data_IF_650247146134
#
_entry.id   IF_650247146134
#
_cell.length_a   1.000
_cell.length_b   1.000
_cell.length_c   1.000
_cell.angle_alpha   90.00
_cell.angle_beta   90.00
_cell.angle_gamma   90.00
#
_symmetry.space_group_name_H-M   'P 1'
#
loop_
_entity.id
_entity.type
_entity.pdbx_description
1 polymer ?
#
# COMPACT_ATOMS: atom_id res chain seq x y z
N UNK A 1 30.32 26.80 7.04
CA UNK A 1 30.28 27.94 8.29
C UNK A 1 31.39 28.97 7.83
N UNK A 2 32.57 28.59 7.90
CA UNK A 2 33.41 30.27 7.76
C UNK A 2 33.19 31.57 7.25
N UNK A 3 32.51 30.90 5.80
CA UNK A 3 32.28 32.15 5.28
C UNK A 3 30.53 32.79 5.37
N UNK A 4 30.07 32.15 6.36
CA UNK A 4 28.83 32.80 7.03
C UNK A 4 29.58 33.95 8.05
N UNK A 5 30.28 33.23 9.19
CA UNK A 5 30.59 33.69 9.88
C UNK A 5 31.57 35.30 9.49
N UNK A 6 32.26 35.21 8.54
CA UNK A 6 32.84 36.23 7.60
C UNK A 6 31.84 37.73 7.64
N UNK A 7 30.99 37.11 6.86
CA UNK A 7 29.80 37.77 6.13
C UNK A 7 29.25 38.31 7.37
N UNK A 8 28.78 38.00 8.34
CA UNK A 8 28.04 38.26 9.49
C UNK A 8 28.93 39.28 10.40
N UNK A 9 30.12 39.08 10.12
CA UNK A 9 31.42 39.91 11.36
C UNK A 9 31.61 41.04 10.16
N UNK A 10 31.71 41.05 8.99
CA UNK A 10 31.59 42.47 7.98
C UNK A 10 30.22 43.24 7.74
N UNK A 11 29.29 42.02 8.02
CA UNK A 11 27.78 42.90 7.77
C UNK A 11 27.83 43.67 8.99
N UNK A 12 27.96 42.98 10.86
CA UNK A 12 28.03 44.12 12.05
C UNK A 12 28.86 45.26 11.81
N UNK A 13 30.09 44.95 11.53
CA UNK A 13 31.06 45.81 11.26
C UNK A 13 30.51 47.26 10.50
N UNK A 14 30.09 46.88 9.23
CA UNK A 14 29.06 47.47 8.16
C UNK A 14 27.70 48.48 9.10
N UNK A 15 27.31 47.71 9.28
CA UNK A 15 26.08 48.38 9.93
C UNK A 15 26.31 49.33 10.96
N UNK A 16 27.21 48.97 11.76
CA UNK A 16 27.90 50.08 13.20
C UNK A 16 28.28 51.20 12.79
N UNK A 17 29.53 51.29 11.64
CA UNK A 17 29.82 51.91 11.19
C UNK A 17 29.24 53.37 10.42
N UNK A 18 28.43 52.52 9.52
CA UNK A 18 27.10 53.10 8.51
C UNK A 18 26.17 54.19 9.99
N UNK A 19 25.92 53.34 10.94
CA UNK A 19 25.09 54.40 12.22
C UNK A 19 26.24 54.89 12.63
N UNK A 20 26.94 54.82 13.24
CA UNK A 20 28.40 55.68 14.06
C UNK A 20 28.05 57.17 12.65
N UNK A 21 28.28 56.85 11.02
CA UNK A 21 28.50 58.05 10.46
C UNK A 21 26.90 58.70 10.38
N UNK A 22 25.84 57.97 10.56
CA UNK A 22 24.24 58.75 10.70
C UNK A 22 24.27 59.52 11.78
N UNK A 23 24.90 59.10 13.08
CA UNK A 23 25.01 60.08 14.27
C UNK A 23 26.25 61.05 14.29
N UNK A 24 27.04 60.85 13.51
CA UNK A 24 28.04 62.10 13.36
C UNK A 24 27.45 62.96 12.23
N UNK A 25 26.41 62.76 11.15
CA UNK A 25 26.43 63.51 10.56
C UNK A 25 24.86 64.57 10.82
N UNK A 26 24.25 63.80 11.52
CA UNK A 26 22.82 64.24 11.82
C UNK A 26 22.94 64.66 13.58
N UNK A 27 23.67 64.28 14.50
CA UNK A 27 23.70 64.61 15.81
C UNK A 27 23.10 63.79 16.54
N UNK A 28 22.92 63.71 17.60
CA UNK A 28 22.13 62.62 18.78
C UNK A 28 20.64 62.82 18.63
N UNK A 29 19.90 61.55 18.44
CA UNK A 29 18.29 62.10 18.66
C UNK A 29 17.79 63.03 19.75
N UNK A 30 16.84 63.47 19.26
CA UNK A 30 16.09 64.42 19.87
C UNK A 30 16.71 66.05 19.74
N UNK A 31 16.64 67.31 20.05
CA UNK A 31 16.26 68.88 20.10
C UNK A 31 18.62 68.67 20.36
N UNK A 32 19.47 69.36 19.84
CA UNK A 32 20.50 69.81 20.27
C UNK A 32 20.41 70.47 21.09
N UNK A 33 21.86 70.54 22.26
CA UNK A 33 21.76 71.03 23.11
C UNK A 33 21.93 72.35 23.13
N UNK A 34 22.67 72.98 22.15
CA UNK A 34 22.87 74.18 21.44
C UNK A 34 21.40 75.11 21.56
N UNK A 35 20.55 74.10 20.68
CA UNK A 35 19.12 74.64 20.54
C UNK A 35 18.29 75.25 21.71
N UNK A 36 18.83 74.09 22.88
CA UNK A 36 17.51 73.87 24.03
C UNK A 36 18.54 75.12 25.08
N UNK A 37 19.41 75.01 25.11
CA UNK A 37 20.15 76.14 25.89
C UNK A 37 19.46 77.55 25.65
N UNK A 38 19.35 77.78 24.04
CA UNK A 38 18.88 79.40 23.76
C UNK A 38 17.25 79.46 23.23
N UNK A 39 16.97 78.35 23.78
CA UNK A 39 15.16 78.02 23.64
C UNK A 39 14.38 77.25 24.28
N UNK A 40 14.93 77.20 25.61
CA UNK A 40 14.00 76.16 26.56
C UNK A 40 12.98 76.44 27.06
N UNK A 41 12.74 77.79 27.38
CA UNK A 41 11.46 78.35 28.26
C UNK A 41 10.02 77.92 27.31
N UNK A 42 10.67 78.61 26.01
CA UNK A 42 9.89 78.67 24.67
C UNK A 42 9.76 77.06 23.82
N UNK A 43 10.17 76.62 23.94
CA UNK A 43 10.30 74.96 23.53
C UNK A 43 9.31 74.34 24.59
N UNK A 44 9.37 74.44 25.66
CA UNK A 44 8.62 73.96 26.98
C UNK A 44 6.78 74.31 26.94
N UNK A 45 7.42 76.12 26.78
CA UNK A 45 5.23 76.46 26.50
C UNK A 45 5.07 75.86 25.18
N UNK A 46 5.84 75.98 24.27
CA UNK A 46 5.44 75.37 22.89
C UNK A 46 4.98 73.72 22.80
N UNK A 47 5.63 72.96 23.79
CA UNK A 47 5.09 72.01 24.34
C UNK A 47 4.21 71.60 24.70
N UNK A 48 3.61 72.37 25.68
CA UNK A 48 2.89 72.90 26.91
C UNK A 48 1.33 72.77 25.97
N UNK A 49 1.43 73.68 24.65
CA UNK A 49 0.54 73.96 24.08
C UNK A 49 -0.13 72.60 23.19
N UNK A 50 1.16 72.29 22.53
CA UNK A 50 0.97 71.41 21.49
C UNK A 50 0.13 69.82 22.02
N UNK A 51 0.40 69.78 23.42
CA UNK A 51 -0.39 68.73 23.92
C UNK A 51 -1.69 69.00 24.43
N UNK A 52 -2.17 70.61 24.74
CA UNK A 52 -3.70 70.58 24.84
C UNK A 52 -4.72 70.07 23.95
N UNK A 53 -5.35 68.98 24.26
CA UNK A 53 -6.69 68.54 23.54
C UNK A 53 -6.91 69.73 22.60
N UNK A 54 -7.86 70.30 23.55
CA UNK A 54 -8.20 71.32 22.78
C UNK A 54 -7.58 72.25 21.28
N UNK A 55 -6.03 72.40 21.20
CA UNK A 55 -5.28 72.97 20.51
C UNK A 55 -5.11 71.62 19.78
N UNK A 56 -4.86 70.97 19.82
CA UNK A 56 -4.74 69.28 18.91
C UNK A 56 -6.18 69.34 17.48
N UNK A 57 -6.95 69.38 18.75
CA UNK A 57 -8.66 69.32 17.48
C UNK A 57 -8.91 70.73 16.68
N UNK A 58 -8.29 71.52 17.38
CA UNK A 58 -7.93 72.99 16.02
C UNK A 58 -7.24 72.87 15.17
N UNK A 59 -6.09 72.62 15.22
CA UNK A 59 -4.75 72.20 14.76
C UNK A 59 -5.50 71.20 13.37
N UNK A 60 -6.06 70.07 13.76
CA UNK A 60 -6.60 68.86 12.80
C UNK A 60 -8.03 69.67 12.35
N UNK A 61 -8.80 70.38 13.22
CA UNK A 61 -10.13 71.21 12.63
C UNK A 61 -10.38 72.02 12.49
N UNK A 62 -10.19 73.32 12.32
CA UNK A 62 -9.57 74.94 12.71
C UNK A 62 -11.33 75.40 12.54
N UNK A 63 -12.00 75.10 11.64
CA UNK A 63 -13.52 75.77 11.63
C UNK A 63 -14.08 75.14 12.46
N UNK A 64 -14.17 73.88 12.90
CA UNK A 64 -14.93 73.64 13.84
C UNK A 64 -14.84 73.51 15.46
N UNK A 65 -13.30 73.56 15.84
CA UNK A 65 -13.11 74.02 16.92
C UNK A 65 -13.01 75.63 17.33
N UNK A 66 -13.36 76.97 17.40
CA UNK A 66 -12.96 77.60 17.21
C UNK A 66 -12.29 77.51 18.56
N UNK A 67 -10.94 78.67 18.86
CA UNK A 67 -10.69 78.93 19.64
C UNK A 67 -11.03 80.05 21.08
N UNK A 68 -11.26 79.97 22.40
CA UNK A 68 -11.22 80.74 22.92
C UNK A 68 -9.69 81.83 23.08
N UNK A 69 -10.40 83.19 23.14
CA UNK A 69 -9.20 84.59 23.00
C UNK A 69 -8.11 84.10 23.67
N UNK A 70 -7.83 83.21 25.10
CA UNK A 70 -7.06 83.15 25.60
C UNK A 70 -5.86 81.63 24.96
N UNK A 71 -6.81 80.99 24.42
CA UNK A 71 -6.11 79.63 23.30
C UNK A 71 -5.50 80.15 22.35
N UNK A 72 -6.29 80.75 21.69
CA UNK A 72 -6.11 81.82 20.18
C UNK A 72 -4.75 82.44 20.69
N UNK A 73 -4.45 82.93 21.75
CA UNK A 73 -2.90 83.90 21.81
C UNK A 73 -1.70 82.40 22.00
N UNK A 74 -2.32 81.50 22.59
CA UNK A 74 -1.19 80.23 22.49
C UNK A 74 -0.76 79.64 21.00
N UNK A 75 -1.76 79.46 20.49
CA UNK A 75 -2.11 78.78 19.02
C UNK A 75 -1.39 80.04 18.48
N UNK A 76 -1.29 81.44 18.37
CA UNK A 76 -0.15 82.16 17.75
C UNK A 76 0.88 82.38 17.74
N UNK A 77 1.08 81.93 19.23
CA UNK A 77 2.30 81.89 19.93
C UNK A 77 2.87 80.28 19.08
N UNK A 78 2.39 79.13 19.37
CA UNK A 78 2.57 78.25 18.40
C UNK A 78 2.60 78.47 16.92
N UNK A 79 2.22 78.85 16.68
CA UNK A 79 2.17 79.22 14.95
C UNK A 79 3.36 79.83 14.65
N UNK A 80 3.82 81.18 15.27
CA UNK A 80 5.29 81.92 14.95
C UNK A 80 6.53 81.00 15.36
N UNK A 81 6.35 79.86 16.93
CA UNK A 81 7.46 79.71 17.41
C UNK A 81 7.95 78.23 15.98
N UNK A 82 6.98 77.40 15.11
CA UNK A 82 6.70 76.71 14.15
C UNK A 82 7.32 77.63 13.22
N UNK A 83 7.39 78.69 13.17
CA UNK A 83 8.03 79.45 11.50
C UNK A 83 9.19 79.59 11.76
N UNK A 84 9.73 79.33 12.95
CA UNK A 84 11.20 80.24 13.37
C UNK A 84 12.24 79.37 12.50
N UNK A 85 13.55 79.87 12.36
CA UNK A 85 14.38 79.04 11.07
C UNK A 85 14.86 77.64 12.08
N UNK A 86 15.23 78.19 13.15
CA UNK A 86 16.04 77.46 14.33
C UNK A 86 15.16 76.16 14.42
N UNK A 87 13.93 76.55 14.82
CA UNK A 87 13.36 75.61 15.30
C UNK A 87 12.67 74.17 14.12
N UNK A 88 12.74 74.97 12.83
CA UNK A 88 12.77 74.23 11.05
C UNK A 88 13.82 73.40 11.32
N UNK A 89 14.78 73.75 11.11
CA UNK A 89 16.23 72.90 10.82
C UNK A 89 16.57 71.65 12.08
N UNK A 90 16.32 72.02 13.31
CA UNK A 90 16.32 71.07 14.47
C UNK A 90 15.11 69.91 13.60
N UNK A 91 14.07 70.39 13.53
CA UNK A 91 12.68 69.34 12.76
C UNK A 91 13.52 68.88 12.03
N UNK A 92 14.03 69.58 10.91
CA UNK A 92 14.33 68.46 9.77
C UNK A 92 15.88 67.79 9.94
N UNK A 93 16.71 68.29 10.73
CA UNK A 93 17.61 67.19 11.55
C UNK A 93 16.95 65.61 11.69
N UNK A 94 16.08 65.96 13.02
CA UNK A 94 15.78 64.85 13.52
C UNK A 94 15.15 63.91 12.68
N UNK A 95 14.34 64.63 11.34
CA UNK A 95 13.63 63.99 10.44
C UNK A 95 14.42 63.23 9.62
N UNK A 96 15.61 63.90 9.56
CA UNK A 96 16.79 63.23 8.48
C UNK A 96 17.56 61.80 8.90
N UNK A 97 17.85 62.11 10.65
CA UNK A 97 18.26 61.02 10.92
C UNK A 97 17.10 59.62 11.61
N UNK A 98 15.60 60.27 11.42
CA UNK A 98 14.34 59.20 11.41
C UNK A 98 15.01 58.42 10.07
N UNK A 99 14.92 59.22 8.92
CA UNK A 99 14.70 58.40 7.77
C UNK A 99 16.01 57.44 7.56
N UNK A 100 17.29 58.01 7.56
CA UNK A 100 18.06 57.61 7.99
C UNK A 100 18.12 55.89 8.44
N UNK A 101 17.94 55.90 9.60
CA UNK A 101 17.71 55.36 10.91
C UNK A 101 16.93 54.26 9.88
N UNK A 102 15.34 54.20 9.64
CA UNK A 102 14.86 53.22 8.57
C UNK A 102 15.72 53.00 7.66
N UNK A 103 15.59 53.65 6.53
CA UNK A 103 16.31 53.50 5.54
C UNK A 103 17.12 52.45 5.88
N UNK A 104 18.27 52.50 6.57
CA UNK A 104 19.28 51.86 7.08
C UNK A 104 18.45 50.46 7.61
N UNK A 105 18.03 50.18 8.74
CA UNK A 105 17.13 49.26 8.89
C UNK A 105 16.84 48.21 7.70
N UNK A 106 16.30 49.08 7.14
CA UNK A 106 15.12 48.24 5.95
C UNK A 106 16.33 47.32 4.89
N UNK A 107 17.45 48.29 4.59
CA UNK A 107 18.42 47.80 4.02
C UNK A 107 18.92 46.43 4.48
N UNK A 108 19.57 46.75 5.92
CA UNK A 108 19.97 45.72 6.30
C UNK A 108 19.19 44.41 6.30
N UNK A 109 17.87 44.76 6.60
CA UNK A 109 17.07 43.59 6.49
C UNK A 109 16.56 42.95 5.49
N UNK A 110 16.77 43.68 4.31
CA UNK A 110 16.65 43.28 2.94
C UNK A 110 18.15 42.33 2.46
N UNK A 111 19.30 43.06 2.91
CA UNK A 111 20.16 41.88 2.59
C UNK A 111 20.05 40.59 3.16
N UNK A 112 19.72 41.14 4.95
CA UNK A 112 19.38 39.29 5.52
C UNK A 112 18.22 38.55 4.88
N UNK A 113 17.34 39.02 4.51
CA UNK A 113 16.04 38.41 3.84
C UNK A 113 17.00 38.21 2.44
N UNK A 114 17.29 38.56 1.75
CA UNK A 114 17.79 37.94 0.13
C UNK A 114 18.93 37.10 0.28
N UNK A 115 19.95 37.29 1.58
CA UNK A 115 21.21 36.42 1.32
C UNK A 115 21.06 34.41 2.32
N UNK A 116 19.68 34.65 3.07
CA UNK A 116 19.64 33.48 4.06
C UNK A 116 17.85 33.17 3.61
N UNK A 117 16.69 33.88 2.93
CA UNK A 117 15.82 33.55 2.49
C UNK A 117 15.59 33.24 1.34
N UNK A 118 16.34 33.85 0.39
CA UNK A 118 16.03 33.45 -0.83
C UNK A 118 16.47 31.95 -1.01
N UNK A 119 17.88 31.52 -0.78
CA UNK A 119 18.55 29.99 -0.54
C UNK A 119 17.61 28.97 -0.02
N UNK A 120 16.65 29.29 1.46
CA UNK A 120 15.85 28.69 2.17
C UNK A 120 14.55 28.02 0.88
N UNK A 121 14.13 29.26 -0.17
CA UNK A 121 12.86 29.09 -0.36
C UNK A 121 13.64 28.62 -1.90
N UNK A 122 14.67 28.68 -2.46
CA UNK A 122 14.58 28.00 -3.18
C UNK A 122 14.43 26.51 -2.95
N UNK A 123 15.60 26.16 -1.96
CA UNK A 123 15.81 24.53 -1.72
C UNK A 123 14.23 23.96 -1.76
N UNK A 124 13.84 24.81 -0.47
CA UNK A 124 12.03 24.25 -0.79
C UNK A 124 11.63 23.85 -2.07
N UNK A 125 11.37 24.66 -3.09
CA UNK A 125 10.92 24.79 -4.30
C UNK A 125 10.87 23.59 -4.85
N UNK A 126 12.94 23.66 -4.51
CA UNK A 126 13.68 22.17 -5.45
C UNK A 126 12.96 20.98 -5.09
N UNK A 127 12.79 20.84 -4.09
CA UNK A 127 12.45 19.53 -2.91
C UNK A 127 11.19 19.20 -3.28
N UNK A 128 10.51 20.14 -3.88
CA UNK A 128 8.67 20.25 -4.23
C UNK A 128 8.75 19.37 -5.54
N UNK A 129 9.72 20.04 -6.23
CA UNK A 129 9.59 19.84 -7.91
C UNK A 129 10.46 18.36 -7.89
N UNK A 130 11.44 18.12 -7.56
CA UNK A 130 11.53 16.64 -7.18
C UNK A 130 10.80 15.83 -6.80
N UNK A 131 10.10 16.09 -5.95
CA UNK A 131 8.96 14.73 -5.69
C UNK A 131 7.76 15.11 -6.22
N UNK A 132 7.87 15.87 -6.65
CA UNK A 132 6.38 15.98 -8.21
C UNK A 132 6.90 15.43 -9.58
N UNK A 133 8.20 14.87 -9.99
CA UNK A 133 9.45 14.68 -10.93
C UNK A 133 9.12 12.57 -10.31
N UNK A 134 9.74 12.84 -9.18
CA UNK A 134 9.66 11.23 -9.08
C UNK A 134 8.62 10.56 -8.57
N UNK A 135 7.09 11.19 -8.03
CA UNK A 135 6.04 10.72 -8.54
C UNK A 135 5.09 10.70 -9.42
N UNK A 136 5.85 11.82 -10.59
CA UNK A 136 5.58 11.30 -12.07
C UNK A 136 6.39 10.42 -12.58
N UNK A 137 7.79 9.79 -12.38
CA UNK A 137 7.90 8.49 -13.28
C UNK A 137 7.92 7.60 -12.29
N UNK A 138 7.96 7.61 -11.12
CA UNK A 138 7.01 6.09 -10.58
C UNK A 138 5.71 6.14 -10.63
N UNK A 139 4.66 6.62 -11.21
CA UNK A 139 3.58 6.41 -12.01
C UNK A 139 3.20 5.99 -13.35
N UNK A 140 4.55 6.79 -13.97
CA UNK A 140 4.64 6.50 -15.40
C UNK A 140 5.17 4.80 -15.29
N UNK A 141 6.21 4.24 -14.75
CA UNK A 141 7.03 2.91 -14.42
C UNK A 141 5.93 1.82 -14.13
N UNK A 142 4.77 2.39 -13.09
CA UNK A 142 3.63 1.24 -11.99
C UNK A 142 2.75 0.93 -13.86
N UNK A 143 2.50 2.27 -14.59
CA UNK A 143 1.20 2.36 -15.24
C UNK A 143 2.08 1.56 -16.61
N UNK A 144 3.09 1.22 -16.92
CA UNK A 144 3.89 0.51 -18.01
C UNK A 144 3.93 -0.90 -17.54
N UNK A 145 4.18 -1.17 -16.52
CA UNK A 145 4.27 -2.60 -15.66
C UNK A 145 2.71 -3.40 -15.86
N UNK A 146 1.34 -2.48 -15.32
CA UNK A 146 0.30 -2.55 -15.56
C UNK A 146 -0.56 -3.16 -16.93
N UNK A 147 0.42 -2.30 -17.87
CA UNK A 147 0.15 -2.30 -19.33
C UNK A 147 0.72 -3.92 -19.66
N UNK A 148 1.92 -4.18 -19.28
CA UNK A 148 2.80 -5.58 -19.48
C UNK A 148 2.10 -6.39 -18.70
N UNK A 149 1.94 -6.48 -17.91
CA UNK A 149 0.65 -7.56 -17.25
C UNK A 149 -0.79 -7.45 -17.92
N UNK A 150 -0.96 -6.65 -18.06
CA UNK A 150 -2.28 -6.61 -19.02
C UNK A 150 -2.37 -7.35 -20.29
N UNK A 151 -1.36 -7.22 -21.31
CA UNK A 151 -0.80 -7.65 -22.25
C UNK A 151 -0.50 -9.19 -22.30
N UNK A 152 0.34 -9.61 -21.12
CA UNK A 152 0.82 -10.89 -20.95
C UNK A 152 -0.26 -11.77 -20.43
N UNK A 153 -1.24 -11.04 -19.49
CA UNK A 153 -3.00 -11.82 -19.44
C UNK A 153 -3.51 -12.18 -20.36
N UNK A 154 -3.60 -10.79 -21.48
CA UNK A 154 -4.83 -11.34 -22.18
C UNK A 154 -3.93 -12.37 -23.37
N UNK A 155 -2.72 -12.09 -23.50
CA UNK A 155 -2.28 -13.57 -24.74
C UNK A 155 -2.60 -14.60 -24.15
N UNK A 156 -2.36 -15.28 -22.61
CA UNK A 156 -2.65 -16.29 -21.92
C UNK A 156 -4.09 -16.65 -22.15
N UNK A 157 -4.92 -15.29 -22.25
CA UNK A 157 -6.33 -15.88 -22.06
C UNK A 157 -6.63 -16.07 -23.80
N UNK A 158 -5.74 -15.66 -24.42
CA UNK A 158 -6.24 -16.35 -25.88
C UNK A 158 -5.76 -17.39 -26.91
N UNK A 159 -5.27 -18.22 -25.65
CA UNK A 159 -4.57 -19.29 -25.55
C UNK A 159 -5.64 -20.19 -24.92
N UNK A 160 -6.27 -20.13 -23.74
CA UNK A 160 -7.08 -21.11 -23.24
C UNK A 160 -8.03 -21.54 -24.38
N UNK A 161 -9.06 -21.28 -25.10
CA UNK A 161 -9.75 -22.11 -25.94
C UNK A 161 -8.62 -23.63 -26.73
N UNK A 162 -7.57 -23.10 -26.92
CA UNK A 162 -6.71 -24.34 -27.35
C UNK A 162 -6.47 -25.04 -26.63
N UNK A 163 -6.47 -24.85 -25.42
CA UNK A 163 -5.84 -25.40 -24.03
C UNK A 163 -7.12 -26.03 -23.90
N UNK A 164 -8.06 -25.74 -23.63
CA UNK A 164 -9.28 -26.65 -23.66
C UNK A 164 -9.61 -27.65 -24.87
N UNK A 165 -9.64 -27.51 -25.57
CA UNK A 165 -10.27 -28.16 -27.53
C UNK A 165 -8.66 -29.34 -26.86
N UNK A 166 -8.05 -28.89 -26.54
CA UNK A 166 -6.86 -30.56 -26.34
C UNK A 166 -7.41 -31.19 -25.43
N UNK A 167 -7.68 -30.66 -24.13
CA UNK A 167 -7.68 -30.90 -23.18
C UNK A 167 -9.22 -32.04 -23.44
N UNK A 168 -10.46 -31.50 -24.20
CA UNK A 168 -11.40 -32.23 -24.41
C UNK A 168 -10.93 -33.45 -25.60
N UNK A 169 -10.55 -33.34 -26.87
CA UNK A 169 -9.81 -34.25 -27.11
C UNK A 169 -9.25 -35.33 -26.52
N UNK A 170 -8.05 -34.77 -25.61
CA UNK A 170 -8.04 -36.14 -24.77
C UNK A 170 -8.63 -36.63 -23.89
N UNK A 171 -9.93 -36.44 -23.55
CA UNK A 171 -10.61 -37.10 -22.81
C UNK A 171 -11.46 -38.11 -23.68
N UNK A 172 -11.56 -37.75 -24.68
CA UNK A 172 -12.59 -37.87 -25.71
C UNK A 172 -11.68 -39.49 -26.26
N UNK A 173 -10.49 -39.76 -26.20
CA UNK A 173 -9.44 -40.50 -26.46
C UNK A 173 -9.31 -41.75 -25.39
N UNK A 174 -9.38 -40.87 -24.56
CA UNK A 174 -9.26 -42.15 -22.99
C UNK A 174 -10.59 -42.44 -22.76
N UNK A 175 -11.72 -41.91 -22.91
CA UNK A 175 -12.85 -42.45 -22.88
C UNK A 175 -13.39 -43.79 -24.16
N UNK A 176 -12.74 -43.26 -24.75
CA UNK A 176 -12.97 -44.25 -25.75
C UNK A 176 -11.76 -45.01 -26.04
N UNK A 177 -10.47 -45.02 -25.40
CA UNK A 177 -9.70 -46.35 -24.83
C UNK A 177 -10.26 -47.02 -23.84
N UNK A 178 -11.23 -46.75 -23.10
CA UNK A 178 -11.38 -46.96 -21.54
C UNK A 178 -12.89 -48.07 -21.91
N UNK A 179 -13.47 -47.40 -23.14
CA UNK A 179 -14.43 -48.25 -23.51
C UNK A 179 -14.12 -49.41 -24.32
N UNK A 180 -13.23 -49.37 -25.31
CA UNK A 180 -12.45 -50.84 -25.80
C UNK A 180 -11.97 -51.61 -24.50
N UNK A 181 -11.28 -51.20 -23.64
CA UNK A 181 -11.08 -51.77 -22.46
C UNK A 181 -12.18 -52.78 -22.25
N UNK A 182 -12.92 -52.16 -21.36
CA UNK A 182 -14.54 -52.44 -21.09
C UNK A 182 -15.30 -53.56 -21.87
N UNK A 183 -14.60 -53.39 -23.17
CA UNK A 183 -15.22 -54.17 -23.97
C UNK A 183 -14.75 -55.48 -24.02
N UNK A 184 -13.57 -55.61 -23.94
CA UNK A 184 -12.74 -56.55 -24.26
C UNK A 184 -12.77 -57.32 -22.91
N UNK A 185 -12.74 -56.81 -21.65
CA UNK A 185 -13.05 -57.67 -20.49
C UNK A 185 -14.18 -58.28 -20.34
N UNK A 186 -15.50 -57.77 -20.90
CA UNK A 186 -16.68 -58.53 -21.04
C UNK A 186 -16.64 -59.74 -21.76
N UNK A 187 -16.33 -59.30 -22.78
CA UNK A 187 -16.20 -60.47 -23.80
C UNK A 187 -14.83 -61.53 -23.20
N UNK A 188 -14.05 -61.31 -22.53
CA UNK A 188 -13.32 -62.35 -22.05
C UNK A 188 -13.68 -62.80 -20.99
N UNK A 189 -14.85 -61.98 -20.09
CA UNK A 189 -15.59 -62.46 -19.16
C UNK A 189 -16.89 -63.81 -19.71
N UNK A 190 -17.52 -63.12 -21.07
CA UNK A 190 -18.46 -64.19 -21.00
C UNK A 190 -17.78 -65.49 -21.88
N UNK A 191 -16.56 -65.38 -22.40
CA UNK A 191 -15.75 -66.49 -22.47
C UNK A 191 -15.29 -67.57 -21.36
N UNK A 192 -15.17 -66.81 -20.03
CA UNK A 192 -14.72 -67.31 -19.11
C UNK A 192 -16.64 -68.29 -18.88
N UNK A 193 -17.43 -67.36 -18.59
CA UNK A 193 -18.47 -67.82 -18.38
C UNK A 193 -19.15 -69.52 -19.27
N UNK A 194 -18.69 -69.00 -20.60
CA UNK A 194 -19.25 -70.09 -21.35
C UNK A 194 -18.18 -71.68 -21.38
N UNK A 195 -16.98 -71.75 -20.89
CA UNK A 195 -16.42 -72.38 -20.06
C UNK A 195 -16.79 -73.14 -18.97
N UNK A 196 -16.79 -72.07 -18.13
CA UNK A 196 -17.66 -72.51 -16.61
C UNK A 196 -19.00 -73.24 -16.82
N UNK A 197 -19.51 -72.65 -17.88
CA UNK A 197 -21.37 -73.57 -17.92
C UNK A 197 -20.80 -74.98 -18.53
N UNK A 198 -20.17 -75.03 -19.63
CA UNK A 198 -19.41 -76.22 -19.99
C UNK A 198 -18.95 -77.45 -19.25
N UNK A 199 -18.14 -77.27 -18.63
CA UNK A 199 -17.52 -77.62 -17.50
C UNK A 199 -18.68 -78.13 -16.31
N UNK A 200 -19.85 -77.22 -16.11
CA UNK A 200 -20.76 -77.54 -15.40
C UNK A 200 -21.19 -79.03 -15.61
N UNK A 201 -21.58 -78.63 -16.82
CA UNK A 201 -22.72 -79.15 -17.65
C UNK A 201 -21.78 -80.74 -17.84
N UNK A 202 -20.82 -80.83 -18.25
CA UNK A 202 -20.43 -82.08 -18.31
C UNK A 202 -20.46 -82.95 -16.77
N UNK A 203 -19.86 -82.14 -15.28
CA UNK A 203 -19.72 -82.43 -14.35
C UNK A 203 -21.41 -83.16 -13.83
N UNK A 204 -22.14 -82.25 -13.63
CA UNK A 204 -23.73 -82.93 -13.71
C UNK A 204 -24.03 -84.04 -14.45
N UNK A 205 -23.30 -84.15 -15.98
CA UNK A 205 -23.22 -85.48 -16.44
C UNK A 205 -22.63 -86.92 -15.72
N UNK A 206 -21.55 -86.01 -15.62
CA UNK A 206 -20.65 -87.57 -14.60
C UNK A 206 -21.58 -87.95 -13.21
N UNK A 207 -21.64 -86.60 -12.73
CA UNK A 207 -22.74 -87.10 -11.36
C UNK A 207 -23.83 -88.11 -11.56
N UNK A 208 -24.77 -87.49 -13.09
CA UNK A 208 -25.70 -88.51 -13.10
C UNK A 208 -25.28 -89.90 -13.48
N UNK A 209 -24.33 -89.93 -14.46
CA UNK A 209 -23.92 -91.60 -14.91
C UNK A 209 -23.82 -91.91 -13.76
N UNK A 210 -23.19 -91.15 -12.82
CA UNK A 210 -22.34 -92.02 -10.70
C UNK A 210 -23.65 -92.73 -10.17
N UNK A 211 -24.86 -91.99 -10.61
CA UNK A 211 -25.99 -91.88 -9.71
C UNK A 211 -26.55 -93.31 -9.94
N UNK A 212 -26.89 -93.01 -11.25
CA UNK A 212 -27.71 -94.43 -12.39
C UNK A 212 -26.91 -95.53 -11.89
N UNK A 213 -25.23 -95.60 -12.79
CA UNK A 213 -24.31 -96.64 -11.96
C UNK A 213 -24.84 -96.87 -10.87
N UNK A 214 -24.74 -96.67 -9.81
CA UNK A 214 -25.09 -96.53 -8.06
C UNK A 214 -26.50 -97.44 -8.09
N UNK A 215 -27.41 -96.46 -8.67
CA UNK A 215 -28.66 -97.31 -8.63
C UNK A 215 -29.03 -98.91 -9.32
N UNK A 216 -28.40 -98.92 -10.43
CA UNK A 216 -27.94 -100.32 -10.44
C UNK A 216 -27.79 -101.14 -10.24
N UNK A 217 -26.31 -101.01 -9.75
CA UNK A 217 -25.78 -102.08 -8.95
C UNK A 217 -26.42 -102.29 -7.55
N UNK A 218 -26.70 -100.83 -6.52
CA UNK A 218 -27.62 -101.15 -6.09
C UNK A 218 -28.57 -101.89 -6.33
N UNK A 219 -29.60 -102.27 -7.36
CA UNK A 219 -30.65 -103.14 -7.74
C UNK A 219 -30.33 -104.39 -8.36
N UNK A 220 -29.04 -104.61 -9.03
CA UNK A 220 -28.51 -105.66 -9.22
C UNK A 220 -28.18 -106.51 -7.81
N UNK A 221 -27.67 -106.15 -6.80
CA UNK A 221 -27.21 -106.36 -5.41
C UNK A 221 -28.45 -106.87 -4.70
N UNK A 222 -29.38 -105.94 -5.08
CA UNK A 222 -31.11 -106.49 -4.37
C UNK A 222 -31.24 -107.55 -5.12
N UNK A 223 -31.29 -107.37 -6.06
CA UNK A 223 -31.80 -109.24 -7.15
C UNK A 223 -31.19 -110.04 -6.79
N UNK A 224 -29.87 -109.84 -6.39
CA UNK A 224 -29.09 -111.00 -6.46
C UNK A 224 -29.27 -111.93 -4.51
N UNK A 225 -29.68 -111.02 -3.65
CA UNK A 225 -29.56 -111.01 -2.07
C UNK A 225 -30.91 -111.54 -2.11
N UNK A 226 -32.27 -111.04 -3.44
CA UNK A 226 -33.58 -111.85 -3.25
C UNK A 226 -33.38 -113.02 -4.37
N UNK A 227 -32.41 -113.22 -4.71
CA UNK A 227 -32.17 -114.82 -5.49
C UNK A 227 -31.79 -115.83 -3.99
N UNK A 228 -30.68 -115.18 -3.96
CA UNK A 228 -29.90 -115.92 -3.00
C UNK A 228 -30.91 -116.41 -1.78
N UNK A 229 -32.16 -115.72 -1.11
CA UNK A 229 -32.75 -115.86 0.11
C UNK A 229 -33.84 -116.89 -0.73
N UNK A 230 -34.15 -116.83 -2.05
CA UNK A 230 -35.56 -117.66 -2.70
C UNK A 230 -34.64 -119.45 -2.63
N UNK A 231 -33.36 -119.40 -3.01
CA UNK A 231 -33.00 -120.46 -3.21
C UNK A 231 -31.43 -120.75 -2.08
N UNK A 232 -32.03 -121.43 -1.01
CA UNK A 232 -30.86 -121.78 -0.10
C UNK A 232 -30.73 -122.91 0.39
N UNK A 233 -29.65 -123.65 -1.39
CA UNK A 233 -29.29 -124.91 -1.87
C UNK A 233 -28.22 -125.18 -0.41
N UNK A 234 -28.45 -126.12 0.42
CA UNK A 234 -27.12 -125.79 1.34
C UNK A 234 -25.91 -126.71 0.88
N UNK A 235 -25.67 -127.03 -0.44
CA UNK A 235 -24.42 -127.19 -1.06
C UNK A 235 -24.01 -126.42 -1.78
N UNK A 236 -24.52 -125.13 -2.08
CA UNK A 236 -24.26 -123.47 -2.35
C UNK A 236 -23.46 -123.19 -1.19
N UNK A 237 -24.08 -123.29 0.08
CA UNK A 237 -23.59 -122.52 1.25
C UNK A 237 -21.90 -122.93 1.72
N UNK A 238 -21.93 -124.35 1.88
CA UNK A 238 -20.77 -125.39 1.95
C UNK A 238 -19.30 -124.71 1.07
N UNK A 239 -19.31 -124.93 -0.31
CA UNK A 239 -18.94 -124.69 -1.19
C UNK A 239 -18.53 -123.45 -1.22
N UNK A 240 -19.32 -122.30 -0.66
CA UNK A 240 -18.84 -120.77 -0.45
C UNK A 240 -18.58 -120.58 0.84
N UNK A 241 -18.74 -121.10 1.72
CA UNK A 241 -17.74 -121.34 2.85
C UNK A 241 -16.35 -122.18 2.62
N UNK A 242 -16.57 -123.32 1.79
CA UNK A 242 -14.85 -123.95 1.77
C UNK A 242 -14.43 -122.76 0.78
N UNK A 243 -14.49 -122.00 -0.58
CA UNK A 243 -13.78 -120.95 -1.01
C UNK A 243 -13.58 -119.83 -0.27
N UNK A 244 -14.21 -119.46 0.74
CA UNK A 244 -13.86 -118.17 1.98
C UNK A 244 -12.98 -118.87 2.52
N UNK A 245 -12.93 -119.75 3.15
CA UNK A 245 -11.95 -120.77 4.12
C UNK A 245 -10.16 -121.00 2.88
N UNK A 246 -10.39 -120.72 2.14
CA UNK A 246 -9.18 -120.43 0.76
C UNK A 246 -8.96 -119.56 1.00
N UNK A 247 -9.96 -118.25 0.35
CA UNK A 247 -9.27 -117.08 0.19
C UNK A 247 -8.69 -116.76 1.63
N UNK A 248 -9.22 -116.73 2.95
CA UNK A 248 -8.54 -116.64 3.96
C UNK A 248 -7.48 -117.03 4.10
N UNK A 249 -7.02 -118.26 3.60
CA UNK A 249 -5.53 -118.70 3.90
C UNK A 249 -4.54 -118.46 2.80
N UNK A 250 -5.18 -117.90 1.51
CA UNK A 250 -4.09 -117.09 0.54
C UNK A 250 -4.05 -115.71 1.28
N UNK A 251 -4.37 -115.14 1.74
CA UNK A 251 -4.51 -113.66 2.73
C UNK A 251 -3.28 -113.45 4.18
N UNK A 252 -3.69 -114.71 4.35
CA UNK A 252 -2.63 -115.08 5.63
C UNK A 252 -1.45 -115.13 5.34
#
# INVERSE_FOLDING_TARGET
>A
MKNQRIFFAFFCIAYALLSATGIFLFGRPGYSKEYLANNHEDHKRYLAISKNPLYQKYCERPLLNPLDQHLQKEADFAAAYTARPAFRAERMRMFLYAIWFKVLNALFLFILFVRFGLPIARTFLDSHIHQIQTKKDTLEDELARASSQAAESREAFSHLPNQEAALEQSFDDLYKKKLADIEKQSQHALEQLAIDTEKRIAAEEQAAAAAVRRELVDNALHELERKYRKEPSQEHLIKSVEQFCQYMEIIS
#
